data_IF_018482557516
#
_entry.id   IF_018482557516
#
_cell.length_a   1.000
_cell.length_b   1.000
_cell.length_c   1.000
_cell.angle_alpha   90.00
_cell.angle_beta   90.00
_cell.angle_gamma   90.00
#
_symmetry.space_group_name_H-M   'P 1'
#
loop_
_entity.id
_entity.type
_entity.pdbx_description
1 polymer ?
#
# COMPACT_ATOMS: atom_id res chain seq x y z
N UNK A 1 14.06 2.15 1.50
CA UNK A 1 12.83 2.10 1.05
C UNK A 1 12.30 0.44 0.69
N UNK A 2 11.23 0.34 0.94
CA UNK A 2 10.75 -0.86 0.96
C UNK A 2 9.90 -1.51 -0.15
N UNK A 3 10.47 -2.33 -1.00
CA UNK A 3 9.90 -1.80 -2.79
C UNK A 3 8.33 -2.54 -2.39
N UNK A 4 7.66 -3.29 -1.57
CA UNK A 4 6.08 -3.36 -1.40
C UNK A 4 5.78 -2.12 -1.23
N UNK A 5 6.18 -1.03 -0.28
CA UNK A 5 5.50 0.18 0.24
C UNK A 5 5.54 0.95 -1.30
N UNK A 6 6.58 1.07 -1.94
CA UNK A 6 6.83 1.90 -2.56
C UNK A 6 5.45 1.55 -4.13
N UNK A 7 5.73 -0.09 -4.45
CA UNK A 7 4.37 -0.36 -5.49
C UNK A 7 3.18 0.38 -4.99
N UNK A 8 3.09 -0.05 -3.43
CA UNK A 8 1.72 0.45 -3.03
C UNK A 8 1.05 2.08 -2.88
N UNK A 9 2.23 2.69 -2.71
CA UNK A 9 2.30 4.14 -2.75
C UNK A 9 1.98 4.30 -4.47
N UNK A 10 2.91 4.44 -5.16
CA UNK A 10 1.98 3.77 -6.78
C UNK A 10 0.72 3.27 -7.30
N UNK A 11 0.24 2.71 -6.40
CA UNK A 11 -0.90 2.04 -6.98
C UNK A 11 -2.35 2.80 -6.44
N UNK A 12 -1.59 3.49 -5.43
CA UNK A 12 -2.43 4.57 -4.59
C UNK A 12 -2.89 5.86 -5.38
N UNK A 13 -1.64 6.39 -5.35
CA UNK A 13 -1.27 7.49 -6.69
C UNK A 13 -1.79 7.58 -7.56
N UNK A 14 -1.97 6.26 -8.28
CA UNK A 14 -3.20 5.80 -9.70
C UNK A 14 -4.56 5.78 -9.76
N UNK A 15 -4.80 5.88 -7.97
CA UNK A 15 -6.26 5.35 -7.91
C UNK A 15 -6.78 4.39 -8.14
N UNK A 16 -5.67 3.18 -7.95
CA UNK A 16 -6.08 2.00 -8.13
C UNK A 16 -6.09 1.12 -7.16
N UNK A 17 -6.90 0.03 -6.48
CA UNK A 17 -7.18 -0.94 -6.04
C UNK A 17 -5.50 -1.41 -5.85
N UNK A 18 -5.67 -1.72 -4.37
CA UNK A 18 -3.94 -2.35 -3.73
C UNK A 18 -4.50 -3.79 -4.39
N UNK A 19 -3.24 -4.41 -5.01
CA UNK A 19 -3.49 -5.90 -4.59
C UNK A 19 -3.62 -6.93 -3.57
N UNK A 20 -4.48 -7.59 -3.27
CA UNK A 20 -4.71 -8.33 -2.05
C UNK A 20 -3.18 -8.97 -1.76
N UNK A 21 -2.32 -9.37 -2.37
CA UNK A 21 -1.57 -10.12 -2.34
C UNK A 21 -0.36 -9.08 -1.20
N UNK A 22 0.08 -7.93 -2.20
CA UNK A 22 0.53 -6.93 -1.35
C UNK A 22 0.03 -6.00 -0.34
N UNK A 23 -1.15 -6.34 -0.28
CA UNK A 23 -1.98 -6.04 1.05
C UNK A 23 -1.66 -6.67 1.85
N UNK A 24 -1.82 -8.18 2.00
CA UNK A 24 -1.24 -8.55 3.13
C UNK A 24 0.18 -8.88 3.35
N UNK A 25 1.07 -8.77 2.24
CA UNK A 25 2.79 -8.65 2.49
C UNK A 25 2.99 -7.27 3.48
N UNK A 26 2.48 -5.95 3.23
CA UNK A 26 2.08 -4.78 4.17
C UNK A 26 1.90 -5.31 5.12
N UNK A 27 1.11 -5.79 5.61
CA UNK A 27 0.28 -5.60 7.04
C UNK A 27 1.37 -7.13 7.75
N UNK A 28 2.20 -8.26 6.96
CA UNK A 28 2.81 -8.83 7.80
C UNK A 28 4.28 -8.51 7.78
N UNK A 29 4.62 -7.53 7.26
CA UNK A 29 5.62 -6.45 7.73
C UNK A 29 5.08 -5.47 8.58
N UNK A 30 3.93 -5.43 9.26
CA UNK A 30 3.33 -4.36 10.42
C UNK A 30 2.85 -2.96 10.15
N UNK A 31 2.81 -3.23 8.80
CA UNK A 31 2.27 -2.19 8.37
C UNK A 31 0.96 -1.82 8.17
N UNK A 32 -0.19 -0.23 8.67
CA UNK A 32 -1.05 -0.22 8.60
C UNK A 32 -1.52 0.00 7.29
N UNK A 33 -1.94 -1.09 6.65
CA UNK A 33 -2.68 -0.98 5.30
C UNK A 33 -3.63 0.42 5.04
N UNK A 34 -4.78 -0.19 6.08
CA UNK A 34 -5.88 1.36 5.79
C UNK A 34 -5.04 2.75 6.00
N UNK A 35 -4.19 2.97 7.09
CA UNK A 35 -4.23 4.24 7.30
C UNK A 35 -3.10 4.78 6.18
N UNK A 36 -2.19 3.83 6.01
CA UNK A 36 -1.12 4.13 4.25
C UNK A 36 -2.18 4.45 3.18
N UNK A 37 -3.17 3.73 3.12
CA UNK A 37 -4.04 3.80 1.58
C UNK A 37 -4.84 5.64 2.09
N UNK A 38 -5.21 5.62 2.89
CA UNK A 38 -5.92 7.07 3.30
C UNK A 38 -4.54 8.39 3.02
N UNK A 39 -3.89 8.26 3.61
CA UNK A 39 -2.34 8.84 3.20
C UNK A 39 -2.01 9.22 1.62
N UNK A 40 -2.19 8.33 1.08
CA UNK A 40 -1.24 8.32 -0.40
C UNK A 40 -2.59 8.04 -1.41
N UNK A 41 -3.51 8.36 -1.11
CA UNK A 41 -5.03 7.62 -2.50
C UNK A 41 -5.07 9.21 -2.06
N UNK A 42 -4.91 10.56 -1.74
CA UNK A 42 -5.37 11.57 -1.84
C UNK A 42 -4.37 12.76 -2.75
#
# INVERSE_FOLDING_TARGET
>A
MNLYLQTAIMHWKRGMTLPVDLAFKLADLGYDVPALEARYSR
#
